data_IF_401898597722
#
_entry.id   IF_401898597722
#
_cell.length_a   1.000
_cell.length_b   1.000
_cell.length_c   1.000
_cell.angle_alpha   90.00
_cell.angle_beta   90.00
_cell.angle_gamma   90.00
#
_symmetry.space_group_name_H-M   'P 1'
#
loop_
_entity.id
_entity.type
_entity.pdbx_description
1 polymer ?
#
# COMPACT_ATOMS: atom_id res chain seq x y z
N UNK A 1 -18.05 -28.29 10.26
CA UNK A 1 -17.02 -29.05 10.75
C UNK A 1 -16.06 -28.45 9.78
N UNK A 2 -15.12 -27.88 9.83
CA UNK A 2 -13.46 -26.98 9.49
C UNK A 2 -13.29 -28.45 8.66
N UNK A 3 -13.62 -28.59 6.92
CA UNK A 3 -12.96 -28.87 6.00
C UNK A 3 -11.47 -28.61 5.05
N UNK A 4 -11.51 -29.59 4.48
CA UNK A 4 -9.96 -29.62 3.84
C UNK A 4 -9.98 -28.46 2.82
N UNK A 5 -11.44 -28.57 2.23
CA UNK A 5 -11.63 -27.57 1.15
C UNK A 5 -11.47 -26.24 1.62
N UNK A 6 -12.12 -25.72 3.06
CA UNK A 6 -12.46 -24.42 3.19
C UNK A 6 -10.66 -24.04 3.42
N UNK A 7 -9.64 -24.73 3.89
CA UNK A 7 -8.63 -24.55 4.59
C UNK A 7 -7.48 -24.47 3.27
N UNK A 8 -8.19 -24.90 1.91
CA UNK A 8 -7.61 -25.06 0.75
C UNK A 8 -7.97 -23.66 -0.09
N UNK A 9 -8.75 -23.30 0.11
CA UNK A 9 -9.68 -22.00 -0.07
C UNK A 9 -9.12 -20.94 0.28
N UNK A 10 -8.69 -20.47 1.89
CA UNK A 10 -7.42 -19.43 2.25
C UNK A 10 -6.45 -19.49 2.20
N UNK A 11 -5.76 -20.97 1.63
CA UNK A 11 -4.58 -20.69 1.31
C UNK A 11 -4.18 -20.02 -0.36
N UNK A 12 -5.47 -20.66 -1.10
CA UNK A 12 -5.51 -19.72 -2.62
C UNK A 12 -5.62 -18.42 -1.99
N UNK A 13 -6.74 -17.85 -1.17
CA UNK A 13 -7.12 -16.78 -1.03
C UNK A 13 -5.66 -15.77 -0.89
N UNK A 14 -4.98 -16.61 -0.19
CA UNK A 14 -3.34 -16.00 0.61
C UNK A 14 -2.60 -15.47 -0.69
N UNK A 15 -2.58 -16.44 -1.35
CA UNK A 15 -1.83 -16.51 -3.22
C UNK A 15 -2.34 -15.29 -3.84
N UNK A 16 -3.64 -14.93 -3.67
CA UNK A 16 -4.33 -14.03 -4.54
C UNK A 16 -3.84 -12.21 -4.27
N UNK A 17 -4.17 -12.56 -3.06
CA UNK A 17 -3.60 -11.40 -1.96
C UNK A 17 -1.76 -11.32 -2.40
N UNK A 18 -1.16 -12.28 -2.76
CA UNK A 18 0.47 -11.48 -3.07
C UNK A 18 -0.01 -11.18 -4.39
N UNK A 19 -0.43 -11.87 -5.49
CA UNK A 19 -0.39 -11.53 -6.96
C UNK A 19 -0.98 -10.55 -6.95
N UNK A 20 -1.80 -9.63 -6.37
CA UNK A 20 -2.80 -8.49 -6.40
C UNK A 20 -1.81 -7.26 -5.63
N UNK A 21 -0.68 -7.35 -4.93
CA UNK A 21 -0.13 -6.51 -4.13
C UNK A 21 0.71 -6.16 -4.96
N UNK A 22 1.39 -7.32 -5.54
CA UNK A 22 2.58 -7.46 -6.46
C UNK A 22 1.93 -6.14 -7.96
N UNK A 23 0.83 -6.40 -8.49
CA UNK A 23 0.56 -5.60 -9.51
C UNK A 23 -0.28 -4.18 -9.23
N UNK A 24 0.08 -4.11 -7.86
CA UNK A 24 -0.36 -2.68 -7.47
C UNK A 24 -1.97 -2.44 -7.86
N UNK A 25 -3.02 -3.33 -8.16
CA UNK A 25 -4.23 -3.01 -7.99
C UNK A 25 -5.22 -3.12 -6.16
N UNK A 26 -4.73 -2.36 -5.74
CA UNK A 26 -5.13 -1.62 -4.26
C UNK A 26 -6.93 -2.24 -4.24
N UNK A 27 -7.49 -1.75 -5.21
CA UNK A 27 -9.21 -1.71 -5.40
C UNK A 27 -9.51 -3.26 -5.36
N UNK A 28 -8.80 -4.16 -5.67
CA UNK A 28 -8.82 -5.73 -5.89
C UNK A 28 -8.24 -6.14 -4.15
N UNK A 29 -7.29 -5.86 -3.95
CA UNK A 29 -6.65 -5.92 -2.31
C UNK A 29 -7.94 -5.74 -1.34
N UNK A 30 -8.38 -4.37 -1.11
CA UNK A 30 -9.70 -4.19 -0.26
C UNK A 30 -10.78 -5.04 -0.84
N UNK A 31 -11.24 -5.77 -2.00
CA UNK A 31 -11.95 -6.52 -1.99
C UNK A 31 -11.89 -8.34 -1.53
N UNK A 32 -10.14 -8.42 -1.17
CA UNK A 32 -9.72 -9.65 -0.96
C UNK A 32 -10.00 -9.66 0.76
N UNK A 33 -9.62 -8.41 1.22
CA UNK A 33 -9.19 -8.37 2.47
C UNK A 33 -10.84 -8.88 3.27
N UNK A 34 -12.20 -8.11 2.50
CA UNK A 34 -13.46 -8.40 2.94
C UNK A 34 -13.32 -10.04 2.52
N UNK A 35 -13.06 -10.61 1.61
CA UNK A 35 -13.64 -11.70 1.68
C UNK A 35 -12.75 -13.40 2.40
N UNK A 36 -11.59 -12.39 2.69
CA UNK A 36 -10.41 -13.01 4.02
C UNK A 36 -11.13 -13.10 5.65
N UNK A 37 -11.60 -11.67 5.86
CA UNK A 37 -12.35 -11.65 7.29
C UNK A 37 -13.98 -12.48 7.21
N UNK A 38 -14.92 -12.71 6.14
CA UNK A 38 -15.50 -13.96 5.92
C UNK A 38 -14.99 -15.07 6.10
N UNK A 39 -14.12 -15.56 5.55
CA UNK A 39 -14.41 -17.16 5.62
C UNK A 39 -13.06 -17.24 7.42
N UNK A 40 -12.38 -16.75 7.71
CA UNK A 40 -11.78 -16.74 9.20
C UNK A 40 -13.38 -16.78 9.70
N UNK A 41 -14.05 -15.40 9.88
CA UNK A 41 -15.16 -15.78 10.31
C UNK A 41 -16.12 -17.48 10.40
N UNK A 42 -15.78 -17.81 9.53
CA UNK A 42 -16.80 -18.83 8.60
C UNK A 42 -15.88 -20.16 9.46
N UNK A 43 -14.48 -19.97 9.44
CA UNK A 43 -13.42 -21.28 10.05
C UNK A 43 -13.57 -20.97 11.43
N UNK A 44 -13.78 -20.11 12.42
CA UNK A 44 -13.93 -19.74 14.23
C UNK A 44 -15.14 -20.11 14.64
N UNK A 45 -16.26 -20.32 13.41
CA UNK A 45 -17.77 -20.96 13.87
C UNK A 45 -17.95 -22.40 13.72
N UNK A 46 -17.37 -22.72 13.00
CA UNK A 46 -17.34 -24.36 12.28
C UNK A 46 -16.51 -24.97 13.55
N UNK A 47 -17.43 -26.52 14.24
CA UNK A 47 -16.43 -27.56 14.70
C UNK A 47 -15.24 -27.83 14.32
N UNK A 48 -14.48 -28.22 15.10
CA UNK A 48 -12.82 -27.90 14.55
C UNK A 48 -13.27 -29.43 14.16
N UNK A 49 -13.10 -30.16 13.00
CA UNK A 49 -12.65 -31.42 12.36
C UNK A 49 -11.86 -32.33 12.97
N UNK A 50 -11.51 -33.47 12.02
CA UNK A 50 -10.80 -34.48 11.90
C UNK A 50 -9.68 -33.34 11.01
N UNK A 51 -8.87 -32.69 10.96
CA UNK A 51 -7.60 -32.07 9.76
C UNK A 51 -7.14 -33.03 9.38
N UNK A 52 -7.80 -32.95 8.02
CA UNK A 52 -7.12 -34.12 7.24
C UNK A 52 -5.78 -34.13 6.99
N UNK A 53 -5.28 -32.73 6.59
CA UNK A 53 -3.50 -32.76 6.12
C UNK A 53 -2.93 -32.37 7.39
N UNK A 54 -1.78 -32.25 8.27
CA UNK A 54 -1.25 -32.06 9.14
C UNK A 54 -0.01 -30.47 8.87
N UNK A 55 0.29 -30.90 7.45
CA UNK A 55 0.68 -29.67 6.65
C UNK A 55 -0.02 -28.53 6.20
N UNK A 56 -1.14 -28.25 5.88
CA UNK A 56 -2.32 -27.53 5.50
C UNK A 56 -1.91 -26.21 6.25
N UNK A 57 -2.21 -26.18 8.18
CA UNK A 57 -2.12 -25.03 8.45
C UNK A 57 -0.90 -24.86 8.53
N UNK A 58 0.03 -25.28 8.46
CA UNK A 58 1.43 -24.41 8.27
C UNK A 58 1.73 -23.79 7.23
N UNK A 59 1.28 -23.96 5.61
CA UNK A 59 1.41 -23.77 4.41
C UNK A 59 0.37 -22.08 4.81
N UNK A 60 -0.43 -22.32 5.34
CA UNK A 60 -1.39 -21.08 5.48
C UNK A 60 -0.52 -20.12 6.19
N UNK A 61 0.07 -20.25 7.42
CA UNK A 61 0.62 -19.67 8.33
C UNK A 61 1.82 -19.11 7.45
N UNK A 62 2.74 -19.66 7.14
CA UNK A 62 3.63 -19.11 6.00
C UNK A 62 2.73 -18.29 5.01
N UNK A 63 2.14 -18.61 4.44
CA UNK A 63 1.91 -17.62 2.97
C UNK A 63 1.19 -16.40 4.15
N UNK A 64 0.56 -16.42 5.18
CA UNK A 64 0.22 -15.46 5.93
C UNK A 64 1.47 -14.31 6.59
N UNK A 65 2.39 -15.12 6.84
CA UNK A 65 3.58 -14.39 7.15
C UNK A 65 4.31 -13.94 6.02
N UNK A 66 3.97 -14.14 4.59
CA UNK A 66 4.65 -13.67 3.62
C UNK A 66 3.99 -12.51 2.68
N UNK A 67 2.62 -12.81 3.07
CA UNK A 67 2.07 -11.23 2.69
C UNK A 67 2.13 -10.07 3.86
N UNK A 68 2.24 -10.72 5.17
CA UNK A 68 2.54 -9.34 6.48
C UNK A 68 3.89 -8.79 5.94
N UNK A 69 4.92 -9.34 5.19
CA UNK A 69 6.26 -8.49 5.04
C UNK A 69 6.18 -7.86 4.05
N UNK A 70 4.81 -8.27 2.82
CA UNK A 70 4.93 -7.88 1.69
C UNK A 70 4.44 -6.22 1.94
N UNK A 71 3.40 -6.44 2.45
CA UNK A 71 2.22 -5.26 2.91
C UNK A 71 3.11 -4.64 3.49
N UNK A 72 4.13 -4.82 4.30
CA UNK A 72 4.54 -3.61 5.43
C UNK A 72 5.94 -3.21 4.31
N UNK A 73 6.38 -3.93 3.45
CA UNK A 73 7.59 -3.35 2.23
C UNK A 73 6.85 -2.32 1.39
N UNK A 74 5.64 -2.82 0.90
CA UNK A 74 4.41 -2.05 -0.05
C UNK A 74 4.01 -0.72 0.94
N UNK A 75 3.72 -0.63 2.30
CA UNK A 75 3.37 0.30 3.02
C UNK A 75 4.53 1.80 2.67
N UNK A 76 6.15 1.15 3.00
CA UNK A 76 7.40 1.92 3.06
C UNK A 76 7.78 2.48 1.81
N UNK A 77 7.31 1.90 0.31
CA UNK A 77 7.65 2.18 -0.70
C UNK A 77 6.81 3.17 -1.03
N UNK A 78 5.51 3.10 -0.16
CA UNK A 78 4.17 4.04 -0.58
C UNK A 78 4.78 5.93 0.11
N UNK A 79 5.46 5.33 1.25
CA UNK A 79 5.63 6.56 1.76
C UNK A 79 6.97 7.17 1.62
N UNK A 80 7.79 6.59 1.03
CA UNK A 80 8.74 6.74 0.41
C UNK A 80 8.81 8.07 -1.13
N UNK A 81 7.79 7.12 -2.07
CA UNK A 81 7.15 7.82 -2.82
C UNK A 81 6.46 9.42 -2.61
N UNK A 82 5.73 9.08 -1.56
CA UNK A 82 5.11 10.50 -0.92
C UNK A 82 6.07 11.55 -0.48
N UNK A 83 7.22 11.28 -0.06
CA UNK A 83 8.11 11.91 0.51
C UNK A 83 8.58 12.63 -0.73
N UNK A 84 9.00 11.94 -1.78
CA UNK A 84 9.76 12.16 -3.28
C UNK A 84 8.90 13.26 -3.62
N UNK A 85 7.55 12.85 -3.76
CA UNK A 85 6.66 13.92 -4.33
C UNK A 85 6.82 15.45 -3.65
N UNK A 86 6.95 15.48 -1.92
CA UNK A 86 6.81 16.34 -1.70
C UNK A 86 7.80 17.37 -1.52
N UNK A 87 8.63 16.22 -1.71
CA UNK A 87 9.89 17.63 -1.90
C UNK A 87 10.48 18.06 -3.71
N UNK A 88 9.85 17.38 -4.66
CA UNK A 88 9.51 17.96 -5.90
C UNK A 88 8.66 19.39 -5.61
N UNK A 89 7.53 18.95 -4.92
CA UNK A 89 6.28 20.16 -5.01
C UNK A 89 7.14 21.39 -4.36
N UNK A 90 7.96 21.20 -3.03
CA UNK A 90 8.56 22.08 -1.76
C UNK A 90 9.57 22.82 -2.58
N UNK A 91 10.21 21.89 -4.12
CA UNK A 91 11.55 22.44 -4.50
C UNK A 91 10.85 23.83 -5.80
N UNK A 92 9.56 23.44 -6.31
CA UNK A 92 8.70 24.50 -6.96
C UNK A 92 8.27 25.45 -6.37
N UNK A 93 8.07 25.68 -5.02
CA UNK A 93 7.51 26.76 -4.15
C UNK A 93 9.44 28.17 -4.27
N UNK A 94 9.10 29.37 -4.79
CA UNK A 94 9.89 30.00 -5.01
C UNK A 94 10.27 30.14 -4.25
N UNK A 95 11.75 30.12 -3.87
CA UNK A 95 12.52 30.58 -2.43
C UNK A 95 12.49 31.71 -1.97
N UNK A 96 12.13 31.90 -1.10
CA UNK A 96 11.60 33.12 -0.06
C UNK A 96 12.80 33.27 0.34
N UNK A 97 14.00 33.45 -0.16
CA UNK A 97 15.78 34.12 -0.25
C UNK A 97 15.23 35.35 1.23
N UNK A 98 14.97 34.68 2.34
CA UNK A 98 15.01 36.09 3.53
C UNK A 98 16.00 36.48 2.96
N UNK A 99 15.72 37.91 2.80
CA UNK A 99 16.49 38.84 2.51
C UNK A 99 17.44 39.10 4.32
N UNK A 100 18.36 39.81 4.47
CA UNK A 100 18.57 40.28 5.70
C UNK A 100 18.28 41.89 6.41
N UNK A 101 16.76 42.01 5.61
CA UNK A 101 15.99 43.14 6.06
C UNK A 101 14.75 42.44 6.46
N UNK A 102 14.16 41.66 6.55
CA UNK A 102 13.00 41.16 7.03
C UNK A 102 11.80 41.71 6.34
N UNK A 103 11.95 42.02 5.41
CA UNK A 103 10.76 41.92 4.19
C UNK A 103 10.27 41.13 3.18
N UNK A 104 9.52 40.37 3.33
CA UNK A 104 8.45 39.78 2.50
C UNK A 104 8.18 40.08 1.17
N UNK A 105 8.58 40.12 -0.01
CA UNK A 105 8.48 40.03 -0.84
C UNK A 105 7.89 39.07 -2.03
N UNK A 106 7.04 38.68 -2.60
CA UNK A 106 6.72 37.84 -3.47
C UNK A 106 7.07 38.23 -4.81
N UNK A 107 8.49 37.36 -5.07
CA UNK A 107 8.33 37.70 -6.64
C UNK A 107 7.74 36.48 -7.47
N UNK A 108 6.42 37.08 -7.47
CA UNK A 108 5.56 36.75 -8.84
C UNK A 108 6.98 36.59 -10.31
N UNK A 109 6.68 35.98 -11.34
CA UNK A 109 7.31 35.79 -11.91
C UNK A 109 6.95 36.79 -12.97
N UNK A 110 7.03 38.08 -12.87
CA UNK A 110 6.60 38.59 -14.16
C UNK A 110 7.28 38.61 -15.59
N UNK A 111 6.28 38.73 -16.34
CA UNK A 111 6.99 38.01 -17.75
C UNK A 111 8.01 39.58 -18.53
N UNK A 112 8.87 39.19 -18.59
CA UNK A 112 9.76 40.07 -19.02
C UNK A 112 9.42 40.71 -20.41
N UNK A 113 8.47 41.80 -20.75
CA UNK A 113 8.06 42.04 -21.72
C UNK A 113 9.97 42.94 -22.36
N UNK A 114 10.57 42.43 -23.00
CA UNK A 114 11.17 43.01 -23.78
C UNK A 114 10.87 44.33 -25.00
N UNK A 115 11.21 45.74 -24.24
CA UNK A 115 11.37 46.68 -24.93
C UNK A 115 12.62 47.11 -25.49
N UNK A 116 12.46 46.64 -26.90
CA UNK A 116 14.35 46.83 -27.41
C UNK A 116 14.14 48.53 -27.58
N UNK A 117 14.93 49.35 -27.18
CA UNK A 117 14.97 50.75 -27.56
C UNK A 117 16.43 50.50 -29.17
N UNK A 118 15.76 51.09 -30.27
CA UNK A 118 16.57 51.89 -31.24
C UNK A 118 15.93 52.71 -31.65
#
# INVERSE_FOLDING_TARGET
>A
MIDKADLTKLERLLEDVRTTLRSGDYQQLAALATEQERMIGRLQTQPQGTAPDKGLPARIADAARRNQRLIEAAMEGFRSAARRRNEILAAQQPIKTYDRSGQKTSLESDQATLEKRS
#
